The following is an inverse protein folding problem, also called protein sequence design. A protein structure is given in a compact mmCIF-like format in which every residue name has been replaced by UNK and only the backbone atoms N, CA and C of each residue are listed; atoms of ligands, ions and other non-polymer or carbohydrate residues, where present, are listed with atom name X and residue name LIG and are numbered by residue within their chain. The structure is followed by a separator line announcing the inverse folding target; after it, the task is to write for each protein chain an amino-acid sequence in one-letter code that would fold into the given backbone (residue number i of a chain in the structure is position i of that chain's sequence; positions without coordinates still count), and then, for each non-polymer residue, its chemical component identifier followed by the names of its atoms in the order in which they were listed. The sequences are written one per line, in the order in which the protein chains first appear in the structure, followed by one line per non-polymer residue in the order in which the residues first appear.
data_IF_166812121674
#
_entry.id   IF_166812121674
#
_cell.length_a   1.000
_cell.length_b   1.000
_cell.length_c   1.000
_cell.angle_alpha   90.00
_cell.angle_beta   90.00
_cell.angle_gamma   90.00
#
_symmetry.space_group_name_H-M   'P 1'
#
loop_
_entity.id
_entity.type
_entity.pdbx_description
1 polymer ?
#
# COMPACT_ATOMS: atom_id res chain seq x y z
N UNK A 1 -7.55 -5.46 30.39
CA UNK A 1 -8.24 -3.81 30.35
C UNK A 1 -9.43 -4.64 29.98
N UNK A 2 -10.63 -3.92 30.48
CA UNK A 2 -12.30 -4.42 30.05
C UNK A 2 -12.46 -2.74 29.21
N UNK A 3 -13.65 -3.01 28.63
CA UNK A 3 -14.67 -1.93 28.30
C UNK A 3 -15.63 -2.08 28.60
N UNK A 4 -16.55 -1.38 28.86
CA UNK A 4 -18.35 -1.12 29.06
C UNK A 4 -18.33 -0.76 27.02
N UNK A 5 -19.93 -1.32 26.52
CA UNK A 5 -20.48 -0.84 25.14
C UNK A 5 -21.59 -0.52 25.38
N UNK A 6 -21.70 1.07 25.02
CA UNK A 6 -23.40 1.26 24.96
C UNK A 6 -23.62 1.54 23.63
N UNK A 7 -24.63 1.18 23.26
CA UNK A 7 -25.19 0.90 22.01
C UNK A 7 -26.69 1.30 21.89
N UNK A 8 -27.29 1.90 21.15
CA UNK A 8 -28.95 2.12 20.96
C UNK A 8 -29.46 0.81 19.23
N UNK A 9 -28.32 0.44 18.79
CA UNK A 9 -28.68 0.35 17.39
C UNK A 9 -28.08 -1.40 17.44
N UNK A 10 -27.97 -2.41 15.98
CA UNK A 10 -26.96 -3.38 15.94
C UNK A 10 -26.11 -3.37 17.09
N UNK A 11 -25.49 -2.84 17.16
CA UNK A 11 -23.73 -2.94 18.02
C UNK A 11 -23.18 -3.60 16.97
N UNK A 12 -22.89 -3.16 15.73
CA UNK A 12 -22.07 -4.04 14.67
C UNK A 12 -20.33 -3.84 15.12
N UNK A 13 -20.13 -3.00 15.98
CA UNK A 13 -18.77 -2.60 16.01
C UNK A 13 -18.28 -3.17 17.45
N UNK A 14 -19.37 -2.80 18.38
CA UNK A 14 -19.20 -3.78 19.59
C UNK A 14 -19.05 -5.12 19.58
N UNK A 15 -19.46 -5.94 18.70
CA UNK A 15 -19.55 -7.53 18.68
C UNK A 15 -18.14 -7.71 18.03
N UNK A 16 -17.81 -6.73 16.43
CA UNK A 16 -16.50 -7.06 15.87
C UNK A 16 -15.48 -7.14 17.24
N UNK A 17 -15.44 -5.65 17.90
CA UNK A 17 -14.49 -5.70 18.85
C UNK A 17 -14.26 -6.82 20.10
N UNK A 18 -15.39 -7.09 20.19
CA UNK A 18 -15.58 -8.50 21.07
C UNK A 18 -14.98 -9.41 20.47
N UNK A 19 -15.69 -9.98 19.43
CA UNK A 19 -14.90 -11.20 18.69
C UNK A 19 -13.05 -11.03 18.22
N UNK A 20 -12.79 -9.61 18.06
CA UNK A 20 -11.38 -9.34 17.31
C UNK A 20 -10.30 -9.46 18.67
N UNK A 21 -11.12 -9.54 20.04
CA UNK A 21 -10.31 -9.21 21.19
C UNK A 21 -9.19 -8.27 21.32
N UNK A 22 -9.20 -7.05 20.69
CA UNK A 22 -7.26 -6.36 20.26
C UNK A 22 -7.29 -6.10 21.95
N UNK A 23 -5.63 -6.04 21.58
CA UNK A 23 -4.79 -5.99 22.39
C UNK A 23 -5.22 -6.91 23.97
N UNK A 24 -6.17 -7.94 23.51
CA UNK A 24 -6.55 -8.66 24.54
C UNK A 24 -7.65 -7.77 25.48
N UNK A 25 -8.51 -7.13 25.08
CA UNK A 25 -9.39 -6.16 25.52
C UNK A 25 -10.64 -7.42 25.59
N UNK A 26 -11.43 -6.92 26.86
CA UNK A 26 -12.85 -7.98 26.85
C UNK A 26 -14.10 -7.09 26.91
N UNK A 27 -15.05 -7.52 26.84
CA UNK A 27 -16.43 -6.62 26.89
C UNK A 27 -16.81 -7.03 27.63
N UNK A 28 -16.79 -6.16 29.07
CA UNK A 28 -17.83 -6.58 30.41
C UNK A 28 -19.05 -6.66 30.42
N UNK A 29 -19.71 -5.38 29.62
CA UNK A 29 -21.31 -5.18 29.74
C UNK A 29 -21.56 -4.37 28.10
N UNK A 30 -22.96 -4.69 28.03
CA UNK A 30 -23.45 -3.89 27.37
C UNK A 30 -24.64 -3.33 27.80
N UNK A 31 -24.52 -1.90 27.64
CA UNK A 31 -25.94 -0.95 28.34
C UNK A 31 -26.59 -0.36 26.72
N UNK A 32 -27.96 -0.55 26.78
CA UNK A 32 -28.69 0.17 26.19
C UNK A 32 -29.96 1.12 26.43
N UNK A 33 -30.03 1.98 25.85
CA UNK A 33 -31.49 2.65 26.61
C UNK A 33 -32.79 2.37 25.58
N UNK A 34 -32.43 1.36 25.30
CA UNK A 34 -34.08 0.96 24.36
C UNK A 34 -34.12 -0.38 24.62
N UNK A 35 -35.35 -0.77 25.20
CA UNK A 35 -35.68 -2.38 25.82
C UNK A 35 -35.70 -3.60 24.33
N UNK A 36 -35.56 -2.91 23.35
CA UNK A 36 -35.90 -3.72 21.93
C UNK A 36 -34.80 -3.84 20.87
N UNK A 37 -33.30 -3.02 21.88
CA UNK A 37 -31.89 -2.66 20.90
C UNK A 37 -31.99 -4.07 19.98
N UNK A 38 -31.67 -4.58 19.42
CA UNK A 38 -30.84 -5.16 18.79
C UNK A 38 -29.83 -6.07 19.23
N UNK A 39 -28.99 -4.97 19.71
CA UNK A 39 -27.70 -5.52 20.28
C UNK A 39 -27.38 -6.38 21.48
N UNK A 40 -28.72 -6.40 22.17
CA UNK A 40 -29.44 -7.33 23.75
C UNK A 40 -28.72 -9.07 22.81
N UNK A 41 -30.20 -8.68 22.38
CA UNK A 41 -29.85 -10.51 21.59
C UNK A 41 -28.22 -11.08 21.19
N UNK A 42 -27.36 -10.04 20.80
CA UNK A 42 -26.34 -11.18 20.18
C UNK A 42 -25.30 -10.52 21.07
N UNK A 43 -25.55 -9.39 22.25
CA UNK A 43 -25.10 -9.63 23.68
C UNK A 43 -24.86 -11.04 24.47
N UNK A 44 -26.45 -11.31 24.45
CA UNK A 44 -26.70 -12.37 25.18
C UNK A 44 -26.20 -13.80 24.71
N UNK A 45 -26.47 -14.13 23.20
CA UNK A 45 -25.92 -15.15 22.54
C UNK A 45 -24.05 -15.41 23.07
N UNK A 46 -23.26 -14.20 22.89
CA UNK A 46 -22.28 -14.10 23.38
C UNK A 46 -21.85 -14.47 24.70
N UNK A 47 -22.89 -14.35 25.77
CA UNK A 47 -22.82 -14.22 27.49
C UNK A 47 -22.00 -12.99 27.77
N UNK A 48 -22.64 -11.68 27.42
CA UNK A 48 -21.80 -10.93 27.40
C UNK A 48 -23.09 -10.27 28.45
N UNK A 49 -23.03 -9.68 29.84
CA UNK A 49 -24.12 -9.26 30.38
C UNK A 49 -24.30 -8.20 29.88
N UNK A 50 -26.08 -7.71 30.05
CA UNK A 50 -26.61 -6.99 29.10
C UNK A 50 -27.62 -5.84 30.99
N UNK A 51 -27.29 -4.46 30.65
CA UNK A 51 -27.98 -3.45 30.89
C UNK A 51 -29.28 -2.97 30.07
N UNK A 52 -30.18 -2.43 30.69
CA UNK A 52 -31.46 -1.75 29.86
C UNK A 52 -31.93 0.00 30.88
N UNK A 53 -31.36 0.97 30.37
CA UNK A 53 -31.85 2.06 30.80
C UNK A 53 -32.94 2.91 30.57
N UNK A 54 -33.82 2.88 30.36
CA UNK A 54 -34.87 3.80 29.18
C UNK A 54 -34.91 5.06 29.94
N UNK A 55 -35.35 5.95 29.62
CA UNK A 55 -35.47 7.35 29.91
C UNK A 55 -36.95 7.49 30.54
N UNK A 56 -37.50 8.13 31.77
CA UNK A 56 -38.58 7.84 32.34
C UNK A 56 -39.47 8.90 32.15
N UNK A 57 -40.82 9.75 31.23
CA UNK A 57 -41.59 10.12 31.32
C UNK A 57 -40.22 11.61 31.16
N UNK A 58 -40.23 12.44 31.98
CA UNK A 58 -39.55 13.92 31.81
C UNK A 58 -38.45 13.92 32.89
N UNK A 59 -38.06 13.01 32.76
CA UNK A 59 -36.25 12.72 33.37
C UNK A 59 -35.13 13.55 33.08
N UNK A 60 -34.82 14.35 33.78
CA UNK A 60 -33.72 14.65 33.65
C UNK A 60 -32.36 13.87 32.75
N UNK A 61 -31.56 14.88 31.55
CA UNK A 61 -30.24 14.21 31.03
C UNK A 61 -29.77 13.58 32.10
N UNK A 62 -29.13 14.37 33.44
CA UNK A 62 -28.27 13.75 34.57
C UNK A 62 -29.04 12.66 35.52
N UNK A 63 -30.50 13.07 35.46
CA UNK A 63 -30.81 11.70 36.46
C UNK A 63 -31.00 10.68 35.77
N UNK A 64 -31.26 10.51 34.09
CA UNK A 64 -31.00 9.35 33.56
C UNK A 64 -29.69 8.84 33.62
N UNK A 65 -28.92 9.94 33.32
CA UNK A 65 -26.80 9.64 33.48
C UNK A 65 -26.48 8.63 34.70
N UNK A 66 -27.02 9.17 36.08
CA UNK A 66 -26.82 9.03 37.10
C UNK A 66 -27.47 7.10 37.56
N UNK A 67 -28.34 7.08 36.97
CA UNK A 67 -29.02 5.72 36.92
C UNK A 67 -28.27 4.59 35.45
N UNK A 68 -27.26 5.04 34.84
CA UNK A 68 -26.59 4.33 33.74
C UNK A 68 -25.58 4.15 34.21
N UNK A 69 -24.81 5.40 34.75
CA UNK A 69 -24.08 4.69 36.25
C UNK A 69 -23.81 4.20 36.98
N UNK A 70 -25.14 4.13 37.92
CA UNK A 70 -25.37 3.48 39.09
C UNK A 70 -25.31 1.59 38.30
N UNK A 71 -26.27 1.75 37.31
CA UNK A 71 -25.89 -0.03 36.55
C UNK A 71 -24.63 -0.44 36.33
N UNK A 72 -23.58 0.54 35.74
CA UNK A 72 -22.31 0.24 35.20
C UNK A 72 -21.29 0.07 36.71
N UNK A 73 -21.78 0.41 37.30
CA UNK A 73 -20.98 0.15 38.78
C UNK A 73 -20.72 -1.00 39.30
N UNK A 74 -21.27 -1.51 38.90
CA UNK A 74 -21.94 -3.16 39.14
C UNK A 74 -20.36 -4.18 38.30
N UNK A 75 -19.64 -3.56 37.31
CA UNK A 75 -19.07 -3.84 36.31
C UNK A 75 -17.36 -3.40 36.51
N UNK A 76 -16.91 -4.21 36.21
CA UNK A 76 -15.65 -3.52 35.73
C UNK A 76 -14.63 -3.44 34.64
N UNK A 77 -14.86 -2.04 34.63
CA UNK A 77 -13.89 -1.80 32.86
C UNK A 77 -13.18 -0.38 33.51
N UNK A 78 -12.10 -0.54 32.59
CA UNK A 78 -11.01 0.43 32.27
C UNK A 78 -11.53 1.62 31.11
N UNK A 79 -12.46 1.48 30.01
CA UNK A 79 -12.71 2.52 28.73
C UNK A 79 -14.45 2.29 28.71
N UNK A 80 -14.97 3.23 28.22
CA UNK A 80 -16.32 2.88 27.68
C UNK A 80 -16.38 3.13 26.00
N UNK A 81 -16.99 2.55 25.12
CA UNK A 81 -17.04 2.37 23.60
C UNK A 81 -18.28 2.69 23.44
N UNK A 82 -18.96 4.05 22.83
CA UNK A 82 -20.43 4.26 22.42
C UNK A 82 -20.36 3.45 20.64
N UNK A 83 -21.22 2.70 20.52
CA UNK A 83 -21.54 2.45 18.82
C UNK A 83 -23.10 2.56 18.84
N UNK A 84 -22.88 3.78 18.33
CA UNK A 84 -24.41 4.30 17.52
C UNK A 84 -25.06 4.72 18.76
N UNK A 85 -24.64 4.99 20.20
CA UNK A 85 -25.68 5.52 21.22
C UNK A 85 -25.72 6.94 21.08
N UNK A 86 -27.28 7.40 20.73
CA UNK A 86 -27.96 8.69 20.01
C UNK A 86 -28.05 9.28 21.06
N UNK A 87 -27.38 9.79 21.86
CA UNK A 87 -27.44 10.59 22.88
C UNK A 87 -25.93 11.48 23.02
N UNK A 88 -26.16 12.44 23.52
CA UNK A 88 -25.20 13.30 23.61
C UNK A 88 -24.82 13.12 25.47
N UNK A 89 -23.61 12.80 25.86
CA UNK A 89 -23.63 12.35 27.33
C UNK A 89 -22.96 14.08 27.97
N UNK A 90 -23.25 14.08 29.18
CA UNK A 90 -23.04 15.62 29.92
C UNK A 90 -21.71 14.92 30.66
N UNK A 91 -21.29 16.53 30.79
CA UNK A 91 -20.19 16.25 31.66
C UNK A 91 -20.09 15.42 32.84
N UNK A 92 -21.59 15.35 33.52
CA UNK A 92 -21.75 14.50 34.33
C UNK A 92 -21.21 13.18 34.82
N UNK A 93 -21.70 12.72 33.72
CA UNK A 93 -21.59 11.71 32.96
C UNK A 93 -19.75 11.00 32.41
N UNK A 94 -19.41 12.12 31.85
CA UNK A 94 -18.23 11.77 31.39
C UNK A 94 -16.64 12.06 32.77
N UNK A 95 -17.21 13.19 33.33
CA UNK A 95 -16.29 13.03 34.65
C UNK A 95 -16.13 11.54 35.83
N UNK A 96 -17.24 10.55 35.91
CA UNK A 96 -17.57 10.01 36.40
C UNK A 96 -17.27 8.40 35.69
N UNK A 97 -17.17 8.73 34.53
CA UNK A 97 -17.46 7.36 33.66
C UNK A 97 -15.35 7.59 33.26
N UNK A 98 -14.71 6.34 32.89
CA UNK A 98 -13.65 5.83 32.50
C UNK A 98 -13.90 6.52 30.96
N UNK A 99 -12.64 6.98 30.52
CA UNK A 99 -12.36 7.66 29.27
C UNK A 99 -13.38 6.88 27.93
N UNK A 100 -14.96 7.85 27.75
CA UNK A 100 -15.69 7.62 26.53
C UNK A 100 -15.15 7.49 25.36
N UNK A 101 -15.13 6.60 24.17
CA UNK A 101 -14.92 6.85 23.23
C UNK A 101 -15.92 6.69 21.97
N UNK A 102 -16.42 7.48 21.15
CA UNK A 102 -17.31 6.91 20.04
C UNK A 102 -16.37 6.96 18.39
N UNK A 103 -17.15 5.87 17.97
CA UNK A 103 -17.00 6.01 16.15
C UNK A 103 -17.73 6.28 14.95
N UNK A 104 -17.42 7.66 14.93
CA UNK A 104 -18.50 9.04 13.94
C UNK A 104 -18.21 7.84 12.55
N UNK A 105 -19.00 7.95 11.22
CA UNK A 105 -19.13 7.51 9.95
C UNK A 105 -18.54 8.63 9.15
N UNK A 106 -17.17 9.57 9.82
CA UNK A 106 -16.69 10.21 8.51
C UNK A 106 -15.49 10.79 9.19
N UNK A 107 -14.28 11.72 8.28
CA UNK A 107 -13.29 12.07 8.83
C UNK A 107 -13.88 13.63 9.33
N UNK A 108 -13.76 13.60 10.92
CA UNK A 108 -13.66 14.82 11.60
C UNK A 108 -12.96 15.41 11.54
N UNK A 109 -12.95 17.07 11.81
CA UNK A 109 -13.79 17.49 12.02
C UNK A 109 -15.26 17.64 10.43
N UNK A 110 -15.11 17.24 8.93
CA UNK A 110 -16.02 16.80 8.28
C UNK A 110 -17.26 15.98 8.55
N UNK A 111 -18.48 16.53 8.26
CA UNK A 111 -19.30 16.16 8.32
C UNK A 111 -19.59 15.37 10.01
N UNK A 112 -20.28 16.45 10.69
CA UNK A 112 -20.29 16.35 12.25
C UNK A 112 -21.93 15.29 12.44
N UNK A 113 -22.62 15.17 13.33
CA UNK A 113 -23.73 14.97 13.41
C UNK A 113 -24.42 13.91 12.67
N UNK A 114 -25.49 13.87 12.38
CA UNK A 114 -26.84 12.62 11.99
C UNK A 114 -26.38 12.63 10.29
N UNK A 115 -26.89 11.21 9.14
CA UNK A 115 -26.55 11.32 8.27
C UNK A 115 -25.32 11.70 7.76
N UNK A 116 -24.13 11.34 8.01
CA UNK A 116 -23.04 11.66 7.73
C UNK A 116 -22.18 11.31 5.90
N UNK A 117 -23.03 9.97 5.93
CA UNK A 117 -23.02 8.99 4.46
C UNK A 117 -23.58 9.88 3.49
N UNK A 118 -24.90 10.59 3.91
CA UNK A 118 -25.99 11.46 2.92
C UNK A 118 -25.34 12.78 2.71
N UNK A 119 -24.45 13.53 3.41
CA UNK A 119 -24.32 14.56 3.67
C UNK A 119 -22.62 14.61 3.13
N UNK A 120 -22.04 13.58 2.87
CA UNK A 120 -20.66 12.74 1.83
C UNK A 120 -20.79 12.97 0.56
N UNK A 121 -21.90 12.59 0.24
CA UNK A 121 -22.17 12.12 -1.05
C UNK A 121 -23.56 13.49 -1.76
N UNK A 122 -23.93 14.29 -0.83
CA UNK A 122 -24.29 15.55 -1.32
C UNK A 122 -23.20 16.71 -1.41
N UNK A 123 -21.86 16.40 -0.80
CA UNK A 123 -20.97 17.56 -0.96
C UNK A 123 -19.79 16.79 -2.53
N UNK A 124 -20.25 15.41 -2.54
CA UNK A 124 -19.58 15.05 -3.69
C UNK A 124 -18.01 14.97 -3.61
N UNK A 125 -17.36 14.55 -2.17
CA UNK A 125 -15.72 14.85 -1.74
C UNK A 125 -15.48 13.04 -2.40
N UNK A 126 -14.19 12.84 -2.55
CA UNK A 126 -14.19 11.27 -2.91
C UNK A 126 -13.40 10.71 -2.14
N UNK A 127 -12.92 11.17 -0.98
CA UNK A 127 -12.54 10.44 0.36
C UNK A 127 -13.65 10.85 1.60
N UNK A 128 -13.67 9.80 2.40
CA UNK A 128 -14.43 9.67 3.83
C UNK A 128 -13.61 8.49 4.40
N UNK A 129 -13.85 8.54 5.57
CA UNK A 129 -14.06 7.44 6.30
C UNK A 129 -14.44 7.18 7.90
N UNK A 130 -14.12 6.79 8.87
CA UNK A 130 -15.01 7.05 10.32
C UNK A 130 -13.60 7.59 11.16
N UNK A 131 -13.96 8.26 11.94
CA UNK A 131 -13.36 8.81 13.24
C UNK A 131 -13.27 8.55 14.38
N UNK A 132 -12.61 8.01 15.22
CA UNK A 132 -12.32 7.18 16.41
C UNK A 132 -11.91 8.54 17.29
N UNK A 133 -12.85 9.04 18.20
CA UNK A 133 -12.37 9.99 19.18
C UNK A 133 -12.92 10.01 20.18
N UNK A 134 -12.10 10.67 20.90
CA UNK A 134 -12.43 10.74 22.58
C UNK A 134 -13.88 11.64 22.58
N UNK A 135 -15.17 11.03 23.14
CA UNK A 135 -16.32 12.11 23.71
C UNK A 135 -16.10 13.30 24.64
N UNK A 136 -16.64 14.30 24.26
CA UNK A 136 -16.77 15.16 24.79
C UNK A 136 -18.48 15.84 25.12
N UNK A 137 -18.91 16.30 25.75
CA UNK A 137 -20.12 16.78 25.73
C UNK A 137 -20.54 17.83 24.22
N UNK A 138 -19.61 18.32 23.55
CA UNK A 138 -20.01 19.12 22.36
C UNK A 138 -20.34 17.65 21.46
N UNK A 139 -20.96 18.04 19.88
CA UNK A 139 -21.46 16.38 19.23
C UNK A 139 -20.04 16.54 18.27
N UNK A 140 -19.17 15.55 18.57
CA UNK A 140 -18.20 15.13 17.55
C UNK A 140 -16.88 15.80 17.32
N UNK A 141 -16.60 16.35 18.47
CA UNK A 141 -15.49 17.85 18.43
C UNK A 141 -14.30 17.44 19.35
N UNK A 142 -14.62 16.27 20.12
CA UNK A 142 -13.77 15.48 20.80
C UNK A 142 -12.60 15.52 19.75
N UNK A 143 -11.22 14.68 20.70
CA UNK A 143 -9.79 14.76 19.98
C UNK A 143 -9.93 13.45 19.40
N UNK A 144 -9.00 13.02 18.39
CA UNK A 144 -9.56 12.22 17.93
C UNK A 144 -8.18 11.46 17.89
N UNK A 145 -8.33 9.87 18.42
CA UNK A 145 -7.50 9.03 19.16
C UNK A 145 -6.87 8.35 17.50
N UNK A 146 -7.66 8.40 16.52
CA UNK A 146 -7.59 7.71 14.56
C UNK A 146 -8.62 8.03 14.17
N UNK A 147 -8.12 7.89 12.65
CA UNK A 147 -9.03 7.69 11.68
C UNK A 147 -8.70 6.68 10.42
N UNK A 148 -9.35 6.48 9.91
CA UNK A 148 -9.54 5.22 8.55
C UNK A 148 -10.14 5.67 7.86
N UNK A 149 -8.91 5.99 6.57
CA UNK A 149 -9.83 6.21 5.01
C UNK A 149 -10.68 5.29 4.08
N UNK A 150 -11.58 6.12 3.37
CA UNK A 150 -11.88 5.09 2.59
C UNK A 150 -12.39 6.13 1.21
N UNK A 151 -12.56 5.81 0.14
CA UNK A 151 -12.72 5.98 -1.09
C UNK A 151 -14.01 6.13 -0.82
N UNK A 152 -14.54 7.23 -1.84
CA UNK A 152 -16.38 7.00 -2.53
C UNK A 152 -15.90 7.73 -3.50
N UNK A 153 -16.74 6.34 -4.31
CA UNK A 153 -16.81 6.32 -5.92
C UNK A 153 -18.04 6.75 -6.47
N UNK A 154 -17.62 6.89 -7.72
CA UNK A 154 -19.32 7.91 -8.76
C UNK A 154 -20.26 7.40 -8.61
N UNK A 155 -20.47 5.90 -8.39
CA UNK A 155 -21.54 5.36 -8.62
C UNK A 155 -22.32 4.78 -6.99
N UNK A 156 -21.56 5.26 -5.86
CA UNK A 156 -22.26 4.81 -4.65
C UNK A 156 -23.45 5.56 -3.99
N UNK A 157 -24.78 4.68 -3.66
CA UNK A 157 -25.06 5.68 -2.89
C UNK A 157 -24.78 5.19 -1.27
N UNK A 158 -26.21 5.95 -0.63
CA UNK A 158 -25.89 5.94 1.07
C UNK A 158 -25.75 4.54 1.74
N UNK A 159 -26.28 3.32 1.70
CA UNK A 159 -26.16 1.84 1.51
C UNK A 159 -24.88 1.53 1.46
N UNK A 160 -24.29 1.35 0.03
CA UNK A 160 -23.01 0.82 -0.24
C UNK A 160 -21.86 1.96 0.16
N UNK A 161 -21.82 3.37 0.59
CA UNK A 161 -20.86 3.71 1.12
C UNK A 161 -21.07 3.39 2.77
N UNK A 162 -21.93 3.09 3.61
CA UNK A 162 -22.20 2.93 4.67
C UNK A 162 -21.51 1.59 4.63
N UNK A 163 -22.05 0.46 4.29
CA UNK A 163 -21.26 -0.74 4.13
C UNK A 163 -19.64 -0.68 4.06
N UNK A 164 -18.89 0.24 2.98
CA UNK A 164 -17.93 0.34 3.01
C UNK A 164 -17.38 1.45 4.56
N UNK A 165 -17.51 2.10 4.54
CA UNK A 165 -17.50 2.32 6.25
C UNK A 165 -17.69 2.10 7.01
N UNK A 166 -18.32 1.10 7.13
CA UNK A 166 -17.85 -0.10 8.39
C UNK A 166 -17.26 -0.99 8.04
N UNK A 167 -16.89 -2.03 7.27
CA UNK A 167 -16.45 -2.49 7.28
C UNK A 167 -15.35 -2.38 6.61
N UNK A 168 -14.48 -1.49 6.28
CA UNK A 168 -13.12 -1.29 5.28
C UNK A 168 -12.48 0.29 6.59
N UNK A 169 -13.24 0.45 6.95
CA UNK A 169 -12.57 1.82 8.04
C UNK A 169 -13.44 1.38 9.66
N UNK A 170 -14.40 1.33 10.07
CA UNK A 170 -14.94 1.20 11.00
C UNK A 170 -14.43 -0.33 12.33
N UNK A 171 -14.34 -1.04 11.61
CA UNK A 171 -13.49 -2.49 11.78
C UNK A 171 -12.25 -2.86 11.80
N UNK A 172 -11.54 -1.32 11.10
CA UNK A 172 -10.21 -1.27 11.45
C UNK A 172 -9.98 -0.30 12.44
N UNK A 173 -10.87 0.93 12.19
CA UNK A 173 -10.28 2.21 12.99
C UNK A 173 -10.52 1.80 14.87
N UNK A 174 -11.59 1.21 14.77
CA UNK A 174 -12.53 1.03 16.46
C UNK A 174 -11.53 0.30 17.16
N UNK A 175 -11.23 -1.13 16.59
CA UNK A 175 -10.50 -2.15 17.29
C UNK A 175 -9.18 -1.83 17.83
N UNK A 176 -8.27 -0.95 16.70
CA UNK A 176 -7.24 -0.03 16.69
C UNK A 176 -6.71 0.76 17.90
N UNK A 177 -8.04 1.43 18.38
CA UNK A 177 -7.93 2.45 19.12
C UNK A 177 -8.22 1.11 20.54
N UNK A 178 -9.25 0.28 20.67
CA UNK A 178 -9.26 -0.13 21.66
C UNK A 178 -8.35 -0.97 21.84
N UNK A 179 -7.34 -1.38 21.16
CA UNK A 179 -5.91 -2.22 21.57
C UNK A 179 -5.09 -0.87 21.89
N UNK A 180 -5.40 -0.10 21.63
CA UNK A 180 -3.62 1.15 21.70
C UNK A 180 -4.59 1.64 23.40
N UNK A 181 -5.59 1.38 23.85
CA UNK A 181 -5.68 1.95 25.43
C UNK A 181 -5.66 0.17 26.13
N UNK A 182 -5.81 -0.69 25.26
CA UNK A 182 -5.70 -2.04 26.09
C UNK A 182 -3.58 -1.99 26.29
N UNK A 183 -2.94 -1.47 25.33
CA UNK A 183 -1.86 -1.10 25.49
C UNK A 183 -0.98 -0.26 26.09
N UNK A 184 -1.72 0.21 26.78
CA UNK A 184 -1.40 1.97 27.88
C UNK A 184 -0.11 2.60 26.89
N UNK A 185 -0.96 2.65 25.39
CA UNK A 185 -0.04 3.37 24.45
C UNK A 185 -1.18 5.17 24.58
N UNK A 186 -2.14 5.45 24.55
CA UNK A 186 -3.23 6.50 24.87
C UNK A 186 -2.62 7.11 26.35
N UNK A 187 -2.64 8.48 25.59
CA UNK A 187 -2.35 9.28 27.04
C UNK A 187 -3.93 10.61 26.17
N UNK A 188 -4.44 10.69 27.44
CA UNK A 188 -5.66 11.49 27.06
C UNK A 188 -5.75 12.94 27.76
N UNK A 189 -5.05 14.24 27.32
CA UNK A 189 -4.87 15.71 27.90
C UNK A 189 -6.55 16.39 28.01
N UNK A 190 -5.88 16.47 29.86
CA UNK A 190 -7.96 16.64 30.01
C UNK A 190 -7.53 18.20 30.60
N UNK A 191 -8.85 19.03 30.18
CA UNK A 191 -8.51 20.63 31.28
C UNK A 191 -10.00 20.35 32.29
N UNK A 192 -10.34 19.78 33.33
CA UNK A 192 -11.24 19.62 34.00
C UNK A 192 -12.04 18.35 33.45
N UNK A 193 -12.95 18.18 33.03
CA UNK A 193 -13.90 17.34 32.41
C UNK A 193 -13.59 16.75 31.17
N UNK A 194 -13.42 18.28 30.17
CA UNK A 194 -12.62 18.03 28.81
C UNK A 194 -11.55 17.60 28.31
N UNK A 195 -11.97 16.42 27.21
CA UNK A 195 -10.62 16.04 26.44
C UNK A 195 -10.51 17.61 25.35
N UNK A 196 -9.25 17.88 25.64
CA UNK A 196 -8.40 18.66 24.84
C UNK A 196 -7.47 18.17 24.01
N UNK A 197 -7.21 17.20 23.87
CA UNK A 197 -6.03 16.33 23.45
C UNK A 197 -5.78 14.81 23.27
N UNK A 198 -4.92 14.00 22.52
CA UNK A 198 -4.75 12.73 22.60
C UNK A 198 -3.01 12.74 21.65
N UNK A 199 -2.47 11.98 22.37
CA UNK A 199 -0.99 11.39 22.02
C UNK A 199 -1.12 9.99 22.04
N UNK A 200 -0.43 9.12 21.01
CA UNK A 200 -0.91 7.86 20.69
C UNK A 200 1.19 7.86 20.75
N UNK A 201 1.37 6.68 21.56
CA UNK A 201 2.77 6.36 21.95
C UNK A 201 2.82 5.41 20.77
N UNK A 202 4.19 5.63 20.35
CA UNK A 202 4.81 5.04 18.79
C UNK A 202 4.13 5.20 17.45
N UNK A 203 3.32 6.28 17.55
CA UNK A 203 2.84 6.91 16.37
C UNK A 203 3.44 7.83 15.57
N UNK A 204 4.66 7.66 14.59
CA UNK A 204 5.96 7.87 14.42
C UNK A 204 5.68 7.87 13.03
N UNK A 205 6.03 9.04 12.07
CA UNK A 205 6.19 9.13 10.51
C UNK A 205 7.42 8.69 10.44
N UNK A 206 8.29 7.88 11.07
CA UNK A 206 9.72 7.73 10.36
C UNK A 206 9.66 7.11 9.05
N UNK A 207 11.21 6.23 8.66
CA UNK A 207 11.00 5.70 6.87
C UNK A 207 10.09 4.44 6.95
N UNK A 208 9.62 3.78 7.92
CA UNK A 208 8.89 3.02 8.03
C UNK A 208 7.09 3.37 8.66
N UNK A 209 6.42 4.21 8.65
CA UNK A 209 5.67 5.06 9.71
C UNK A 209 4.60 3.73 10.12
N UNK A 210 4.32 4.07 11.52
CA UNK A 210 3.76 3.21 12.41
C UNK A 210 1.83 2.88 11.34
N UNK A 211 1.73 3.93 10.19
CA UNK A 211 0.10 4.00 9.73
C UNK A 211 1.01 4.37 8.49
N UNK A 212 0.78 3.77 7.62
CA UNK A 212 0.96 3.92 5.73
C UNK A 212 -0.54 3.87 5.28
N UNK A 213 0.12 4.88 4.62
CA UNK A 213 -1.47 4.77 3.15
C UNK A 213 -0.64 5.10 2.03
N UNK A 214 -1.83 4.41 1.19
CA UNK A 214 -1.11 4.34 -0.23
C UNK A 214 -2.57 4.50 -0.87
N UNK A 215 -2.20 5.05 -2.11
CA UNK A 215 -3.70 5.88 -3.01
C UNK A 215 -2.87 5.63 -4.31
N UNK A 216 -3.52 4.94 -5.46
CA UNK A 216 -2.94 4.44 -6.56
C UNK A 216 -4.50 4.45 -7.33
N UNK A 217 -4.24 5.08 -8.65
CA UNK A 217 -5.44 5.44 -9.39
C UNK A 217 -5.02 3.84 -10.56
N UNK A 218 -6.23 3.49 -11.37
CA UNK A 218 -6.47 2.69 -12.45
C UNK A 218 -5.96 2.78 -13.65
N UNK A 219 -5.06 2.54 -13.90
CA UNK A 219 -4.60 2.83 -15.27
C UNK A 219 -5.15 2.42 -16.38
N UNK A 220 -4.79 0.84 -16.26
CA UNK A 220 -5.65 0.28 -18.00
C UNK A 220 -6.22 -1.21 -16.62
N UNK A 221 -7.38 -1.78 -17.51
CA UNK A 221 -7.43 -3.30 -17.37
C UNK A 221 -6.58 -4.20 -18.18
N UNK A 222 -6.13 -4.96 -17.99
CA UNK A 222 -5.33 -5.87 -18.91
C UNK A 222 -5.85 -7.06 -19.02
N UNK A 223 -5.16 -7.97 -19.92
CA UNK A 223 -6.28 -8.78 -20.58
C UNK A 223 -6.45 -10.60 -19.77
N UNK A 224 -5.27 -10.42 -18.60
CA UNK A 224 -5.07 -10.92 -17.82
C UNK A 224 -3.58 -11.18 -16.89
N UNK A 225 -4.17 -11.78 -15.68
CA UNK A 225 -2.78 -11.47 -14.72
C UNK A 225 -1.55 -12.57 -15.33
N UNK A 226 -0.59 -13.04 -14.46
CA UNK A 226 0.32 -13.79 -14.72
C UNK A 226 0.24 -15.73 -15.29
N UNK A 227 -1.55 -15.69 -15.01
CA UNK A 227 -1.98 -16.82 -16.14
C UNK A 227 -3.21 -16.34 -16.63
N UNK A 228 -3.73 -16.93 -17.86
CA UNK A 228 -4.86 -16.36 -18.73
C UNK A 228 -6.52 -16.53 -17.92
N UNK A 229 -6.56 -17.81 -16.70
CA UNK A 229 -7.92 -17.47 -15.91
C UNK A 229 -7.55 -16.63 -14.95
N UNK A 230 -6.52 -15.63 -14.79
CA UNK A 230 -6.65 -14.76 -13.84
C UNK A 230 -7.19 -13.04 -14.38
N UNK A 231 -8.11 -12.18 -13.35
CA UNK A 231 -8.11 -11.01 -14.01
C UNK A 231 -7.20 -10.09 -13.66
N UNK A 232 -6.22 -9.06 -14.29
CA UNK A 232 -5.81 -7.86 -14.15
C UNK A 232 -5.95 -6.78 -14.50
N UNK A 233 -4.94 -5.84 -13.37
CA UNK A 233 -5.05 -4.14 -13.93
C UNK A 233 -3.64 -3.92 -13.56
N UNK A 234 -3.20 -2.76 -14.20
CA UNK A 234 -2.47 -1.61 -13.98
C UNK A 234 -2.88 -0.78 -13.15
N UNK A 235 -2.20 -0.20 -11.97
CA UNK A 235 -2.62 1.14 -11.28
C UNK A 235 -1.40 1.63 -11.40
N UNK A 236 -1.41 3.04 -11.93
CA UNK A 236 -0.38 4.01 -12.03
C UNK A 236 -0.03 5.07 -10.87
N UNK A 237 0.89 5.34 -10.23
CA UNK A 237 1.61 6.90 -9.60
C UNK A 237 1.98 7.96 -10.64
N UNK A 238 1.07 8.66 -11.03
CA UNK A 238 1.44 9.60 -11.75
C UNK A 238 2.46 10.90 -10.86
N UNK A 239 2.68 10.27 -9.93
CA UNK A 239 3.66 11.48 -9.05
C UNK A 239 5.05 10.46 -9.43
N UNK A 240 4.92 8.98 -10.02
CA UNK A 240 6.37 8.90 -10.60
C UNK A 240 6.84 9.44 -11.19
N UNK A 241 8.47 10.33 -10.56
CA UNK A 241 9.51 10.74 -11.41
C UNK A 241 10.59 10.27 -12.09
N UNK A 242 10.84 8.37 -11.71
CA UNK A 242 11.75 7.61 -12.04
C UNK A 242 11.29 7.18 -13.40
N UNK A 243 11.97 7.03 -14.48
CA UNK A 243 11.73 6.39 -15.78
C UNK A 243 10.95 5.14 -15.58
N UNK A 244 10.05 4.71 -16.05
CA UNK A 244 9.24 3.65 -16.02
C UNK A 244 8.05 3.22 -16.95
N UNK A 245 7.93 1.54 -16.83
CA UNK A 245 6.97 1.43 -17.83
C UNK A 245 5.65 1.35 -17.75
N UNK A 246 5.31 2.37 -16.66
CA UNK A 246 4.27 2.18 -16.85
C UNK A 246 3.54 3.51 -16.90
N UNK A 247 4.34 4.71 -17.55
CA UNK A 247 4.38 6.13 -18.12
C UNK A 247 4.93 5.71 -19.49
N UNK A 248 5.44 4.96 -20.03
CA UNK A 248 5.92 4.92 -21.11
C UNK A 248 5.20 5.04 -22.53
N UNK A 249 5.37 5.52 -23.15
CA UNK A 249 5.24 6.00 -24.57
C UNK A 249 5.08 4.51 -25.75
N UNK A 250 3.87 3.99 -25.80
CA UNK A 250 4.27 2.99 -27.27
C UNK A 250 3.86 3.34 -28.22
N UNK A 251 5.22 3.19 -29.42
CA UNK A 251 5.94 3.92 -30.21
C UNK A 251 5.54 3.20 -31.41
N UNK A 252 5.12 1.95 -31.11
CA UNK A 252 4.24 0.65 -32.17
C UNK A 252 2.68 0.99 -32.14
N UNK A 253 1.72 1.29 -32.87
CA UNK A 253 0.71 1.54 -32.43
C UNK A 253 0.03 0.46 -33.31
N UNK A 254 0.51 -0.50 -34.44
CA UNK A 254 -0.15 -2.01 -34.62
C UNK A 254 0.50 -3.11 -33.72
N UNK A 255 1.01 -2.65 -32.46
CA UNK A 255 1.44 -4.23 -31.29
C UNK A 255 -0.03 -4.33 -30.81
N UNK A 256 -0.07 -5.20 -30.05
CA UNK A 256 -0.76 -5.74 -29.16
C UNK A 256 -0.65 -4.89 -27.82
N UNK A 257 -1.21 -4.97 -26.87
CA UNK A 257 -1.41 -4.88 -25.61
C UNK A 257 -0.63 -5.05 -25.10
N UNK A 258 0.25 -4.21 -23.72
CA UNK A 258 0.83 -4.82 -22.93
C UNK A 258 0.13 -5.70 -22.39
N UNK A 259 0.59 -7.07 -21.75
CA UNK A 259 0.33 -8.01 -20.59
C UNK A 259 0.69 -7.95 -19.32
N UNK A 260 0.65 -8.27 -18.60
CA UNK A 260 0.82 -8.36 -17.32
C UNK A 260 2.45 -9.02 -16.80
N UNK A 261 2.56 -10.16 -17.67
CA UNK A 261 4.19 -10.20 -17.49
C UNK A 261 5.03 -9.18 -18.60
N UNK A 262 4.54 -8.67 -19.37
CA UNK A 262 5.00 -7.80 -20.17
C UNK A 262 5.36 -6.48 -19.69
N UNK A 263 4.97 -5.73 -18.69
CA UNK A 263 4.81 -5.42 -17.91
C UNK A 263 5.96 -5.82 -16.36
N UNK A 264 5.97 -6.34 -15.62
CA UNK A 264 6.37 -7.27 -15.24
C UNK A 264 8.29 -7.54 -15.74
N UNK A 265 8.06 -7.88 -16.76
CA UNK A 265 9.64 -8.56 -17.53
C UNK A 265 10.22 -7.20 -17.73
N UNK A 266 9.80 -5.96 -18.30
CA UNK A 266 10.11 -5.05 -19.05
C UNK A 266 10.52 -4.01 -17.84
N UNK A 267 9.75 -3.98 -16.27
CA UNK A 267 10.17 -3.23 -15.37
C UNK A 267 11.87 -3.98 -14.47
N UNK A 268 11.74 -5.36 -14.65
CA UNK A 268 12.81 -5.79 -14.12
C UNK A 268 14.12 -5.77 -15.45
N UNK A 269 13.99 -5.94 -16.68
CA UNK A 269 14.89 -4.64 -17.77
C UNK A 269 15.24 -3.71 -17.89
N UNK A 270 14.27 -3.00 -17.46
CA UNK A 270 14.55 -1.38 -17.32
C UNK A 270 15.50 -1.26 -16.14
N UNK A 271 15.18 -2.24 -14.94
CA UNK A 271 16.00 -1.97 -14.05
C UNK A 271 17.37 -2.55 -13.76
N UNK A 272 17.39 -3.87 -14.36
CA UNK A 272 19.05 -4.07 -14.81
C UNK A 272 19.68 -3.22 -15.93
N UNK A 273 19.38 -2.84 -16.75
CA UNK A 273 20.03 -1.36 -17.83
C UNK A 273 20.58 -0.15 -16.82
N UNK A 274 20.02 0.41 -16.11
CA UNK A 274 20.00 1.44 -15.30
C UNK A 274 21.19 1.39 -14.18
N UNK A 275 21.68 0.42 -14.10
CA UNK A 275 23.01 -0.02 -13.20
C UNK A 275 24.38 0.16 -14.00
N UNK A 276 24.24 0.48 -15.63
CA UNK A 276 25.39 0.69 -16.35
C UNK A 276 25.10 2.13 -16.80
N UNK A 277 26.03 3.03 -16.56
CA UNK A 277 27.00 4.61 -17.55
C UNK A 277 27.25 4.14 -18.70
N UNK A 278 27.80 3.39 -19.01
CA UNK A 278 27.95 2.76 -20.23
C UNK A 278 27.02 2.82 -21.53
N UNK A 279 27.26 2.47 -22.42
CA UNK A 279 25.87 1.67 -23.62
C UNK A 279 25.90 0.47 -23.10
N UNK A 280 24.33 -0.09 -22.63
CA UNK A 280 23.97 -1.59 -21.98
C UNK A 280 22.77 -1.80 -22.95
N UNK A 281 22.99 -2.99 -22.74
CA UNK A 281 21.74 -4.15 -22.85
C UNK A 281 21.39 -4.78 -22.34
N UNK A 282 20.21 -5.34 -21.85
CA UNK A 282 19.90 -6.68 -20.86
C UNK A 282 18.88 -7.27 -21.97
N UNK A 283 18.60 -8.49 -21.81
CA UNK A 283 17.30 -9.36 -22.52
C UNK A 283 16.91 -10.29 -21.18
N UNK A 284 15.60 -9.94 -20.93
CA UNK A 284 15.12 -10.14 -19.73
C UNK A 284 14.03 -11.68 -20.30
N UNK A 285 13.34 -12.68 -19.40
CA UNK A 285 12.71 -13.88 -19.41
C UNK A 285 12.16 -14.31 -18.48
N UNK A 286 11.06 -14.27 -17.50
CA UNK A 286 10.37 -13.94 -16.46
C UNK A 286 11.48 -13.32 -15.40
N UNK A 287 11.23 -12.25 -15.60
CA UNK A 287 11.99 -11.76 -14.49
C UNK A 287 13.34 -11.86 -14.06
N UNK A 288 14.09 -12.66 -15.37
CA UNK A 288 15.56 -13.22 -14.88
C UNK A 288 16.04 -12.79 -15.98
N UNK A 289 17.49 -12.36 -15.96
CA UNK A 289 18.47 -12.19 -17.29
C UNK A 289 18.91 -13.42 -18.01
N UNK A 290 18.19 -13.57 -19.24
CA UNK A 290 19.00 -14.29 -20.48
C UNK A 290 20.08 -13.88 -21.01
N UNK A 291 20.43 -12.81 -20.39
CA UNK A 291 21.68 -12.32 -21.28
C UNK A 291 21.70 -10.32 -20.59
N UNK A 292 23.28 -9.55 -20.08
CA UNK A 292 23.23 -8.68 -20.50
C UNK A 292 25.04 -8.49 -20.50
N UNK A 293 24.79 -7.07 -21.57
CA UNK A 293 26.26 -6.73 -21.64
C UNK A 293 26.28 -5.02 -22.02
N UNK A 294 28.05 -4.66 -21.30
CA UNK A 294 28.22 -3.37 -22.33
C UNK A 294 28.93 -3.13 -23.15
N UNK A 295 29.00 -1.87 -24.38
CA UNK A 295 29.78 -2.03 -25.01
C UNK A 295 29.86 -0.77 -25.32
N UNK A 296 31.29 0.35 -26.42
CA UNK A 296 31.13 1.00 -27.12
C UNK A 296 29.93 1.73 -28.24
N UNK A 297 29.25 0.63 -28.63
CA UNK A 297 27.96 1.22 -29.38
C UNK A 297 27.01 0.13 -28.74
N UNK A 298 25.92 0.40 -29.06
CA UNK A 298 24.78 0.12 -28.61
C UNK A 298 24.12 -1.19 -28.91
N UNK A 299 24.06 -1.82 -30.31
CA UNK A 299 24.18 -2.73 -31.38
C UNK A 299 24.80 -4.24 -31.01
N UNK A 300 26.57 -3.65 -30.50
CA UNK A 300 27.16 -4.35 -29.89
C UNK A 300 27.00 -5.14 -28.62
N UNK A 301 26.64 -4.01 -27.88
CA UNK A 301 26.36 -4.49 -26.35
C UNK A 301 24.63 -5.49 -26.76
N UNK A 302 23.96 -5.15 -27.42
CA UNK A 302 22.63 -5.66 -27.37
C UNK A 302 23.06 -8.01 -28.11
N UNK A 303 23.80 -7.48 -29.21
CA UNK A 303 24.89 -8.61 -29.81
C UNK A 303 25.51 -9.74 -28.65
N UNK A 304 26.30 -9.22 -27.83
CA UNK A 304 26.86 -9.64 -26.94
C UNK A 304 26.43 -9.76 -25.68
N UNK A 305 24.94 -9.55 -25.57
CA UNK A 305 23.96 -9.67 -24.40
C UNK A 305 23.04 -11.26 -24.75
N UNK A 306 22.43 -11.04 -26.03
CA UNK A 306 22.34 -12.31 -26.80
C UNK A 306 22.58 -13.38 -27.05
N UNK A 307 24.45 -13.50 -26.77
CA UNK A 307 24.74 -14.72 -27.59
C UNK A 307 25.04 -15.73 -25.96
N UNK A 308 24.54 -14.77 -24.40
CA UNK A 308 24.78 -15.31 -23.45
C UNK A 308 23.61 -16.48 -23.51
N UNK A 309 22.65 -16.57 -23.79
CA UNK A 309 21.52 -17.73 -24.31
C UNK A 309 20.45 -17.08 -25.14
N UNK A 310 20.68 -17.61 -26.11
CA UNK A 310 20.20 -16.84 -27.83
C UNK A 310 18.67 -17.50 -27.54
N UNK A 311 18.45 -19.17 -26.71
CA UNK A 311 17.36 -19.89 -27.52
C UNK A 311 16.53 -19.05 -26.15
N UNK A 312 17.03 -18.92 -24.79
CA UNK A 312 16.05 -18.61 -23.98
C UNK A 312 15.50 -16.80 -23.95
N UNK A 313 16.68 -16.37 -25.24
CA UNK A 313 15.98 -14.91 -25.38
C UNK A 313 14.72 -14.81 -26.34
N UNK A 314 14.77 -15.85 -26.90
CA UNK A 314 13.65 -15.97 -27.52
C UNK A 314 12.35 -15.63 -27.02
N UNK A 315 11.54 -13.98 -27.56
CA UNK A 315 10.52 -14.27 -27.01
C UNK A 315 10.91 -13.46 -25.97
N UNK A 316 11.93 -12.76 -25.73
CA UNK A 316 12.36 -12.09 -24.30
C UNK A 316 12.16 -10.38 -24.53
N UNK A 317 12.23 -9.81 -23.40
CA UNK A 317 12.22 -8.53 -23.58
C UNK A 317 13.59 -8.16 -23.83
N UNK A 318 13.48 -6.60 -24.50
CA UNK A 318 14.59 -6.05 -24.11
C UNK A 318 14.74 -4.70 -23.46
N UNK A 319 16.19 -4.30 -23.11
CA UNK A 319 16.24 -3.02 -22.12
C UNK A 319 17.51 -2.77 -22.99
N UNK A 320 17.34 -1.02 -23.12
CA UNK A 320 18.70 -0.41 -23.80
C UNK A 320 18.95 0.47 -23.18
N UNK A 321 19.65 1.22 -22.41
CA UNK A 321 20.10 2.26 -21.55
C UNK A 321 20.47 3.49 -22.38
N UNK A 322 20.33 3.55 -23.50
CA UNK A 322 20.62 4.73 -24.42
C UNK A 322 19.42 4.48 -25.83
N UNK A 323 19.21 5.54 -26.47
CA UNK A 323 18.30 5.77 -27.68
C UNK A 323 18.92 4.80 -28.27
N UNK A 324 17.77 3.81 -29.01
CA UNK A 324 17.80 3.01 -29.91
C UNK A 324 18.05 3.90 -31.62
N UNK A 325 19.30 3.44 -31.92
CA UNK A 325 19.68 3.46 -33.51
C UNK A 325 19.16 2.68 -34.38
N UNK A 326 19.28 2.87 -35.77
CA UNK A 326 18.86 2.13 -36.62
C UNK A 326 19.44 0.51 -37.07
N UNK A 327 20.78 0.71 -36.31
CA UNK A 327 22.13 -0.92 -36.36
C UNK A 327 21.55 -1.66 -35.19
N UNK A 328 21.05 -0.81 -33.95
CA UNK A 328 20.45 -1.78 -33.03
C UNK A 328 19.06 -2.50 -33.30
N UNK A 329 18.04 -1.17 -33.65
CA UNK A 329 16.88 -1.84 -33.71
C UNK A 329 17.04 -2.99 -35.07
N UNK A 330 17.51 -2.77 -35.97
CA UNK A 330 17.99 -4.19 -36.74
C UNK A 330 18.45 -5.32 -36.59
N UNK A 331 19.28 -4.93 -35.31
CA UNK A 331 19.76 -6.33 -34.56
C UNK A 331 18.62 -7.09 -33.48
N UNK A 332 17.62 -6.42 -33.15
CA UNK A 332 16.92 -6.23 -32.38
C UNK A 332 15.71 -7.26 -33.21
N UNK A 333 14.99 -6.27 -34.15
CA UNK A 333 14.45 -7.01 -35.20
C UNK A 333 14.31 -9.07 -35.88
N UNK A 334 15.83 -9.24 -35.85
CA UNK A 334 16.37 -10.15 -36.41
C UNK A 334 15.68 -11.37 -35.41
N UNK A 335 15.41 -11.18 -34.68
CA UNK A 335 14.68 -12.20 -33.50
C UNK A 335 13.79 -11.86 -33.21
N UNK A 336 12.75 -12.65 -32.69
CA UNK A 336 11.31 -12.83 -32.29
C UNK A 336 11.48 -11.68 -30.73
N UNK A 337 10.62 -11.24 -30.41
CA UNK A 337 10.95 -9.78 -29.02
C UNK A 337 9.27 -9.89 -28.61
N UNK A 338 9.02 -9.49 -27.56
CA UNK A 338 7.68 -9.31 -27.13
C UNK A 338 7.85 -7.76 -26.87
N UNK A 339 8.58 -7.25 -26.03
CA UNK A 339 9.03 -5.86 -25.77
C UNK A 339 10.64 -5.08 -26.16
N UNK A 340 10.71 -4.27 -26.94
CA UNK A 340 11.80 -3.25 -26.34
C UNK A 340 11.56 -2.03 -25.78
N UNK A 341 12.19 -1.63 -25.02
CA UNK A 341 12.22 -0.76 -23.93
C UNK A 341 13.65 0.41 -24.05
N UNK A 342 13.66 1.70 -24.13
CA UNK A 342 14.65 2.36 -24.07
C UNK A 342 14.66 3.85 -23.87
N UNK A 343 15.24 4.69 -23.55
CA UNK A 343 15.34 6.10 -23.30
C UNK A 343 14.92 6.74 -24.65
N UNK A 344 14.79 6.53 -25.40
CA UNK A 344 14.29 7.37 -27.35
C UNK A 344 15.05 5.97 -28.10
N UNK A 345 13.90 6.28 -29.56
CA UNK A 345 14.52 6.25 -30.86
C UNK A 345 14.46 7.11 -32.06
N UNK A 346 15.76 7.11 -32.99
CA UNK A 346 16.00 7.87 -33.92
C UNK A 346 14.53 7.09 -34.87
N UNK A 347 14.23 8.02 -35.86
CA UNK A 347 13.36 7.80 -36.79
C UNK A 347 13.53 6.57 -37.41
N UNK A 348 14.96 6.40 -37.81
CA UNK A 348 15.00 5.21 -38.81
C UNK A 348 14.98 3.70 -38.01
N UNK A 349 15.07 3.93 -36.68
CA UNK A 349 14.85 2.67 -35.43
C UNK A 349 13.36 3.02 -35.38
N UNK A 350 12.64 3.39 -35.32
CA UNK A 350 11.28 3.35 -35.41
C UNK A 350 10.95 2.55 -36.95
N UNK A 351 11.32 2.94 -38.10
CA UNK A 351 10.98 2.10 -38.96
C UNK A 351 11.31 0.98 -39.00
N UNK A 352 12.27 0.54 -38.44
CA UNK A 352 12.35 -1.11 -38.62
C UNK A 352 11.39 -1.89 -37.35
N UNK A 353 11.80 -1.29 -36.39
CA UNK A 353 10.86 -2.25 -35.00
C UNK A 353 9.30 -2.33 -35.60
N UNK A 354 8.64 -1.04 -36.13
CA UNK A 354 7.40 -1.01 -36.77
C UNK A 354 6.93 -2.18 -37.78
N UNK A 355 7.94 -2.55 -38.62
CA UNK A 355 7.72 -3.94 -39.27
C UNK A 355 7.36 -4.81 -38.65
N UNK A 356 7.60 -5.12 -37.37
CA UNK A 356 7.47 -6.21 -36.17
C UNK A 356 6.26 -5.88 -35.65
N UNK A 357 5.03 -5.94 -36.67
CA UNK A 357 3.37 -5.85 -36.23
C UNK A 357 3.18 -6.17 -34.31
N UNK A 358 3.67 -6.69 -33.66
CA UNK A 358 3.49 -7.72 -32.68
C UNK A 358 4.59 -6.88 -31.34
N UNK A 359 5.41 -6.16 -32.13
CA UNK A 359 6.41 -6.02 -30.73
C UNK A 359 6.13 -4.72 -30.76
N UNK A 360 5.62 -4.78 -28.93
CA UNK A 360 5.75 -3.47 -27.91
C UNK A 360 7.10 -2.38 -28.66
N UNK A 361 6.90 -1.47 -28.43
CA UNK A 361 8.19 -0.08 -28.46
C UNK A 361 7.89 0.70 -27.90
N UNK A 362 8.46 0.64 -26.76
CA UNK A 362 8.36 1.50 -25.15
C UNK A 362 9.48 2.57 -25.30
N UNK A 363 9.07 3.92 -25.07
CA UNK A 363 9.81 4.73 -24.89
C UNK A 363 9.77 5.64 -23.22
N UNK A 364 10.72 5.25 -22.33
CA UNK A 364 10.75 5.82 -21.11
C UNK A 364 11.39 6.96 -20.58
N UNK A 365 11.55 7.79 -21.91
CA UNK A 365 12.39 9.01 -21.42
C UNK A 365 13.63 8.62 -20.92
N UNK A 366 14.34 9.54 -20.66
CA UNK A 366 15.32 10.41 -20.01
C UNK A 366 15.89 9.07 -18.50
N UNK A 367 16.77 8.41 -18.64
CA UNK A 367 16.80 7.48 -17.16
C UNK A 367 17.48 8.44 -16.01
N UNK A 368 17.79 9.57 -15.92
CA UNK A 368 17.92 9.80 -14.78
C UNK A 368 19.87 9.61 -14.60
N UNK A 369 20.36 10.68 -13.54
CA UNK A 369 21.64 9.97 -13.67
C UNK A 369 21.92 10.19 -12.28
N UNK A 370 23.25 9.06 -11.71
CA UNK A 370 23.39 9.39 -10.61
C UNK A 370 22.48 8.46 -9.99
N UNK A 371 21.89 8.94 -8.47
CA UNK A 371 21.18 8.51 -7.74
C UNK A 371 19.94 8.66 -8.18
N UNK A 372 19.38 9.78 -9.22
CA UNK A 372 18.47 9.95 -9.50
C UNK A 372 17.69 8.64 -10.40
N UNK A 373 18.52 7.80 -11.00
CA UNK A 373 18.28 6.41 -11.60
C UNK A 373 17.44 5.95 -10.71
N UNK A 374 17.45 5.89 -9.51
CA UNK A 374 16.70 4.91 -8.71
C UNK A 374 15.91 5.69 -7.23
N UNK A 375 15.08 6.77 -7.69
CA UNK A 375 14.40 7.63 -7.28
C UNK A 375 13.60 6.93 -6.20
N UNK A 376 12.84 5.75 -6.49
CA UNK A 376 12.20 4.91 -5.93
C UNK A 376 12.94 4.40 -4.60
N UNK A 377 12.39 4.92 -3.20
CA UNK A 377 13.78 4.13 -2.29
C UNK A 377 12.78 2.79 -1.51
N UNK A 378 11.70 2.34 -1.72
CA UNK A 378 11.24 1.35 -0.88
C UNK A 378 10.75 0.17 -2.06
N UNK A 379 10.91 -0.90 -1.48
CA UNK A 379 10.24 -2.05 -2.45
C UNK A 379 8.86 -2.68 -1.78
N UNK A 380 8.24 -3.65 -2.08
CA UNK A 380 7.17 -4.12 -1.19
C UNK A 380 6.53 -5.66 -1.80
N UNK A 381 6.63 -6.14 -0.78
CA UNK A 381 6.00 -7.93 -1.56
C UNK A 381 4.66 -8.08 -0.23
N UNK A 382 3.66 -8.67 -1.18
CA UNK A 382 2.19 -8.89 -0.59
C UNK A 382 2.46 -9.91 0.12
N UNK A 383 1.87 -10.13 1.37
CA UNK A 383 2.02 -11.78 2.37
C UNK A 383 0.53 -11.66 2.24
N UNK A 384 -0.14 -13.06 2.69
CA UNK A 384 -1.13 -12.88 2.98
C UNK A 384 -1.75 -12.44 4.33
N UNK A 385 -2.36 -11.89 4.09
CA UNK A 385 -3.02 -10.73 5.71
C UNK A 385 -1.95 -9.83 5.92
N UNK A 386 -1.38 -8.82 4.89
CA UNK A 386 -0.59 -7.99 5.62
C UNK A 386 0.87 -7.98 3.67
N UNK A 387 1.66 -6.84 3.91
CA UNK A 387 2.69 -6.84 3.38
C UNK A 387 4.25 -6.64 3.76
N UNK A 388 4.96 -6.87 3.31
CA UNK A 388 6.38 -6.63 3.85
C UNK A 388 7.01 -5.57 3.20
N UNK A 389 7.61 -4.37 3.83
CA UNK A 389 8.07 -3.00 3.05
C UNK A 389 9.51 -3.34 3.40
N UNK A 390 10.89 -2.80 2.58
CA UNK A 390 12.14 -2.58 2.59
C UNK A 390 12.78 -1.63 2.11
N UNK A 391 13.45 -0.82 2.18
CA UNK A 391 14.88 -0.17 1.61
C UNK A 391 14.33 -0.96 0.23
N UNK A 392 15.05 -0.08 -1.06
CA UNK A 392 15.60 -0.69 -2.67
C UNK A 392 17.00 -0.80 -2.61
N UNK A 393 17.22 -2.19 -3.08
CA UNK A 393 18.64 -2.47 -2.94
C UNK A 393 19.15 -1.22 -4.23
N UNK A 394 20.04 -0.68 -3.54
CA UNK A 394 20.60 0.51 -4.23
C UNK A 394 22.65 0.24 -4.39
N UNK A 395 22.65 -0.78 -3.73
CA UNK A 395 24.74 -1.33 -3.54
C UNK A 395 25.29 -1.19 -4.79
N UNK A 396 25.80 -0.51 -5.47
CA UNK A 396 26.58 -0.45 -6.75
C UNK A 396 28.11 -0.15 -6.29
N UNK A 397 28.92 -1.65 -5.91
CA UNK A 397 30.17 -1.37 -5.54
C UNK A 397 31.12 -1.10 -6.73
N UNK A 398 32.51 -0.73 -5.71
CA UNK A 398 33.60 -0.44 -6.79
C UNK A 398 34.56 -1.50 -6.72
N UNK A 399 35.30 -1.55 -7.32
CA UNK A 399 36.42 -2.22 -7.32
C UNK A 399 37.37 -1.77 -6.16
N UNK A 400 37.19 -0.62 -5.65
CA UNK A 400 37.89 -0.21 -4.00
C UNK A 400 37.20 -0.70 -3.01
N UNK A 401 35.45 -1.42 -2.84
CA UNK A 401 35.04 -2.11 -1.76
C UNK A 401 35.61 -3.61 -1.74
N UNK A 402 36.17 -4.38 -2.82
CA UNK A 402 36.17 -5.49 -3.00
C UNK A 402 37.61 -5.83 -2.23
N UNK A 403 37.22 -7.02 -0.96
CA UNK A 403 38.17 -7.48 -0.33
C UNK A 403 39.13 -8.89 -1.36
N UNK A 404 40.19 -8.74 -1.32
CA UNK A 404 41.22 -10.03 -1.84
C UNK A 404 41.79 -10.97 -0.74
N UNK A 405 40.54 -11.84 -0.53
CA UNK A 405 41.13 -13.12 0.32
C UNK A 405 42.04 -14.52 -0.46
N UNK A 406 42.23 -14.14 -1.56
CA UNK A 406 43.24 -14.84 -2.05
C UNK A 406 45.09 -14.53 -1.82
N UNK A 407 45.58 -15.77 -2.39
CA UNK A 407 47.05 -15.50 -2.38
C UNK A 407 47.31 -14.73 -4.14
N UNK A 408 46.68 -15.29 -5.13
CA UNK A 408 46.59 -14.30 -6.32
C UNK A 408 45.22 -13.22 -6.41
N UNK A 409 46.61 -11.94 -6.60
CA UNK A 409 45.05 -10.71 -6.91
C UNK A 409 44.67 -10.82 -8.19
N UNK A 410 43.53 -10.49 -8.57
CA UNK A 410 43.30 -10.26 -9.71
C UNK A 410 43.78 -9.16 -10.14
N UNK A 411 43.24 -8.98 -11.74
CA UNK A 411 43.92 -7.96 -12.74
C UNK A 411 42.75 -6.85 -12.59
N UNK A 412 43.35 -5.49 -13.07
CA UNK A 412 42.21 -4.86 -13.04
C UNK A 412 40.94 -4.76 -14.15
N UNK A 413 41.24 -5.64 -14.95
CA UNK A 413 40.38 -6.44 -15.86
C UNK A 413 39.20 -7.20 -15.62
N UNK A 414 39.69 -7.88 -14.50
CA UNK A 414 39.15 -9.09 -14.22
C UNK A 414 38.40 -8.07 -12.75
N UNK A 415 38.84 -6.83 -12.03
CA UNK A 415 37.83 -6.54 -10.84
C UNK A 415 37.08 -6.02 -11.76
N UNK A 416 36.89 -5.16 -13.00
CA UNK A 416 35.93 -4.73 -13.64
C UNK A 416 34.82 -5.58 -13.67
N UNK A 417 35.15 -6.76 -14.36
CA UNK A 417 34.29 -8.06 -15.04
C UNK A 417 33.82 -8.00 -13.65
N UNK A 418 34.74 -8.59 -12.51
CA UNK A 418 33.98 -8.78 -10.83
C UNK A 418 32.40 -7.82 -10.45
N UNK A 419 32.72 -6.29 -10.85
CA UNK A 419 31.88 -5.47 -10.68
C UNK A 419 31.02 -5.56 -11.41
N UNK A 420 31.07 -6.04 -12.77
CA UNK A 420 29.77 -6.15 -13.51
C UNK A 420 29.20 -6.68 -13.46
N UNK A 421 29.63 -7.99 -13.02
CA UNK A 421 28.86 -9.10 -12.87
C UNK A 421 28.19 -8.79 -11.65
N UNK A 422 28.76 -8.76 -10.54
CA UNK A 422 27.91 -8.28 -9.21
C UNK A 422 26.61 -7.26 -9.23
N UNK A 423 26.53 -6.11 -10.25
CA UNK A 423 25.57 -5.27 -10.40
C UNK A 423 24.38 -6.13 -11.82
N UNK A 424 24.66 -7.32 -12.32
CA UNK A 424 24.19 -7.81 -12.91
C UNK A 424 23.49 -9.24 -12.03
N UNK A 425 24.52 -9.50 -11.60
CA UNK A 425 23.64 -10.70 -10.52
C UNK A 425 22.30 -10.49 -9.63
N UNK A 426 22.74 -8.63 -9.11
CA UNK A 426 21.54 -8.65 -8.18
C UNK A 426 20.43 -8.86 -8.88
N UNK A 427 20.19 -8.98 -10.05
CA UNK A 427 18.71 -8.71 -10.55
C UNK A 427 18.15 -10.26 -11.22
N UNK A 428 19.13 -11.38 -10.55
CA UNK A 428 19.45 -12.20 -10.88
C UNK A 428 18.02 -13.05 -9.34
N UNK A 429 17.44 -13.76 -9.78
CA UNK A 429 16.22 -14.22 -8.58
C UNK A 429 17.21 -15.42 -7.89
N UNK A 430 16.93 -15.46 -6.42
CA UNK A 430 18.17 -16.09 -5.32
C UNK A 430 18.16 -17.76 -5.69
N UNK A 431 18.80 -18.45 -5.61
CA UNK A 431 20.51 -18.60 -5.49
C UNK A 431 20.96 -18.25 -6.98
N UNK A 432 21.52 -17.09 -7.17
CA UNK A 432 22.30 -16.57 -8.34
C UNK A 432 23.68 -17.43 -8.70
N UNK A 433 24.60 -17.56 -9.81
CA UNK A 433 25.73 -17.50 -10.11
C UNK A 433 25.67 -17.31 -11.53
N UNK A 434 26.94 -15.92 -11.38
CA UNK A 434 26.91 -15.42 -13.01
C UNK A 434 28.77 -15.77 -13.41
N UNK A 435 28.85 -15.95 -14.59
CA UNK A 435 29.78 -16.13 -15.18
C UNK A 435 29.72 -15.19 -16.14
N UNK A 436 31.11 -14.49 -16.54
CA UNK A 436 30.75 -13.17 -17.12
C UNK A 436 32.92 -13.08 -18.04
N UNK A 437 32.81 -12.31 -19.18
CA UNK A 437 34.00 -12.13 -19.66
C UNK A 437 34.32 -10.52 -20.02
N UNK A 438 35.17 -9.40 -18.83
CA UNK A 438 34.60 -8.59 -20.19
C UNK A 438 33.75 -7.78 -19.10
N UNK A 439 33.15 -7.08 -20.24
CA UNK A 439 31.69 -7.00 -19.41
C UNK A 439 30.04 -7.80 -20.61
N UNK A 440 30.07 -8.62 -20.50
CA UNK A 440 29.30 -9.52 -20.71
C UNK A 440 29.26 -10.85 -20.24
N UNK A 441 28.09 -11.06 -20.16
CA UNK A 441 27.55 -12.35 -19.50
C UNK A 441 27.53 -13.56 -20.58
N UNK A 442 28.12 -14.53 -19.82
CA UNK A 442 28.46 -16.14 -20.11
C UNK A 442 27.54 -17.20 -20.46
N UNK A 443 26.93 -16.77 -18.86
CA UNK A 443 25.80 -18.38 -17.92
C UNK A 443 25.69 -16.92 -16.75
N UNK A 444 24.34 -17.51 -16.91
CA UNK A 444 23.58 -17.29 -15.53
C UNK A 444 23.09 -18.38 -14.78
#
# INVERSE_FOLDING_TARGET
MKFAGLASNRGRNLRHIADAAPGGAELSVVLTNREQAPVLEAATERRIPTEVVEREGEESRASHERRILDRLADYDFDLVCLDGYMRVLTDEFLDAAPTTLNVHPSLLPAFPGMDAHEQVLDAGVRTTGCTVHVVTEAIDDGPIVTQEPVPVYGDDDADSLKDRVLHDAEFTAYPRAVRWFAEDRVTVEREGSDAVGVTVEGDAGGDFPERRFASEERAATLRYGENPHQDAALYADDGCEEASVVGADRLNPGSKEMGYNNYNDADAALNLVKEFDEPAAAVIKHTNPAGCATSDELADAYDRALRTDAKSAFGGIVALNRECDADTATAVADSFKEVVVAPGYTDSALDVLREKGNLRVLDVGPLGEGDDRFAERFTEKPIVGGRLVQERDRQSPTAADLEVVTEREPTDEQLETMVFAWKTLKHVKSNGILFATGTETVGV
#
